data_IF_136456700225
#
_entry.id   IF_136456700225
#
_cell.length_a   1.000
_cell.length_b   1.000
_cell.length_c   1.000
_cell.angle_alpha   90.00
_cell.angle_beta   90.00
_cell.angle_gamma   90.00
#
_symmetry.space_group_name_H-M   'P 1'
#
loop_
_entity.id
_entity.type
_entity.pdbx_description
1 polymer ?
#
# COMPACT_ATOMS: atom_id res chain seq x y z
N UNK A 1 4.57 -4.51 45.97
CA UNK A 1 3.28 -3.61 45.09
C UNK A 1 3.90 -2.23 44.89
N UNK A 2 4.51 -2.41 43.57
CA UNK A 2 4.86 -1.29 43.12
C UNK A 2 4.66 -1.15 41.77
N UNK A 3 3.50 -0.51 41.02
CA UNK A 3 2.62 -0.09 40.13
C UNK A 3 3.28 0.09 38.79
N UNK A 4 3.66 -0.31 37.98
CA UNK A 4 4.24 -0.09 36.95
C UNK A 4 3.35 0.86 36.42
N UNK A 5 4.40 1.99 36.00
CA UNK A 5 3.19 2.76 34.99
C UNK A 5 3.19 2.68 33.76
N UNK A 6 1.88 2.10 33.22
CA UNK A 6 1.76 2.04 32.00
C UNK A 6 1.46 3.02 31.59
N UNK A 7 2.09 3.62 30.36
CA UNK A 7 1.50 4.70 29.47
C UNK A 7 0.22 4.57 29.54
N UNK A 8 -0.62 5.91 29.33
CA UNK A 8 -2.09 5.55 29.64
C UNK A 8 -2.38 5.68 27.78
N UNK A 9 -3.06 4.78 27.24
CA UNK A 9 -3.41 4.55 26.35
C UNK A 9 -4.11 5.27 25.77
N UNK A 10 -3.05 6.45 24.70
CA UNK A 10 -3.10 7.88 24.65
C UNK A 10 -2.26 9.02 24.17
N UNK A 11 -1.17 8.70 25.42
CA UNK A 11 -0.16 9.55 25.14
C UNK A 11 0.38 9.63 24.13
N UNK A 12 1.01 10.70 23.71
CA UNK A 12 2.05 10.79 22.59
C UNK A 12 3.56 10.02 23.05
N UNK A 13 4.10 9.00 21.99
CA UNK A 13 5.56 8.25 22.94
C UNK A 13 6.23 9.55 22.40
N UNK A 14 6.97 10.09 23.48
CA UNK A 14 8.38 10.83 23.67
C UNK A 14 9.74 11.17 22.44
N UNK A 15 9.72 10.06 21.88
CA UNK A 15 10.41 9.91 20.65
C UNK A 15 10.12 10.21 19.40
N UNK A 16 8.30 10.99 19.16
CA UNK A 16 8.29 11.25 18.07
C UNK A 16 8.46 12.29 17.31
N UNK A 17 8.62 12.23 15.82
CA UNK A 17 9.14 13.63 15.34
C UNK A 17 7.54 14.61 14.95
N UNK A 18 7.80 15.58 14.53
CA UNK A 18 6.89 16.52 14.22
C UNK A 18 5.46 16.05 13.35
N UNK A 19 6.35 15.35 12.89
CA UNK A 19 5.10 14.68 11.37
C UNK A 19 4.62 13.71 11.67
N UNK A 20 5.43 13.00 12.85
CA UNK A 20 4.69 11.73 13.30
C UNK A 20 3.75 11.95 14.40
N UNK A 21 4.29 13.00 15.24
CA UNK A 21 3.02 13.56 16.40
C UNK A 21 1.77 13.60 15.84
N UNK A 22 1.78 14.27 14.43
CA UNK A 22 0.90 15.02 13.87
C UNK A 22 0.01 13.73 13.09
N UNK A 23 0.31 12.95 12.62
CA UNK A 23 0.39 11.81 12.13
C UNK A 23 -0.73 11.01 13.35
N UNK A 24 0.06 10.53 14.61
CA UNK A 24 -0.62 9.62 15.71
C UNK A 24 -1.79 10.46 15.97
N UNK A 25 -1.63 12.05 16.32
CA UNK A 25 -3.59 12.44 16.51
C UNK A 25 -4.71 12.24 15.60
N UNK A 26 -3.90 12.70 14.01
CA UNK A 26 -4.79 12.40 12.81
C UNK A 26 -5.45 11.16 13.43
N UNK A 27 -4.63 9.92 13.48
CA UNK A 27 -4.87 8.53 13.32
C UNK A 27 -5.98 8.56 14.20
N UNK A 28 -5.85 8.67 15.63
CA UNK A 28 -7.59 8.60 16.49
C UNK A 28 -8.23 10.03 16.04
N UNK A 29 -8.16 10.69 15.62
CA UNK A 29 -9.03 11.46 15.20
C UNK A 29 -9.80 11.18 14.30
N UNK A 30 -9.24 10.09 13.20
CA UNK A 30 -9.39 9.69 11.78
C UNK A 30 -10.05 10.64 10.65
N UNK A 31 -8.98 11.98 10.88
CA UNK A 31 -8.75 12.34 9.90
C UNK A 31 -7.47 12.36 8.84
N UNK A 32 -7.63 12.97 7.92
CA UNK A 32 -6.93 13.47 6.57
C UNK A 32 -5.82 13.76 7.31
N UNK A 33 -4.53 13.47 7.33
CA UNK A 33 -3.26 14.36 7.65
C UNK A 33 -2.17 14.78 6.69
N UNK A 34 -2.51 15.41 6.08
CA UNK A 34 -1.54 16.34 4.54
C UNK A 34 -1.09 17.44 5.35
N UNK A 35 1.32 16.23 4.60
CA UNK A 35 1.78 17.27 4.98
C UNK A 35 2.33 17.96 3.35
N UNK A 36 1.49 18.31 2.21
CA UNK A 36 1.11 19.07 0.80
C UNK A 36 2.34 19.92 1.30
N UNK A 37 2.46 20.86 0.40
CA UNK A 37 2.98 22.06 0.23
C UNK A 37 2.56 23.01 -0.62
N UNK A 38 1.39 22.33 -1.53
CA UNK A 38 0.41 22.88 -2.42
C UNK A 38 1.49 23.02 -4.01
N UNK A 39 2.55 22.99 -4.12
CA UNK A 39 3.52 22.89 -5.37
C UNK A 39 3.55 21.38 -6.17
N UNK A 40 2.81 21.68 -6.81
CA UNK A 40 2.70 19.84 -7.81
C UNK A 40 3.50 19.38 -8.25
N UNK A 41 4.78 20.16 -8.25
CA UNK A 41 6.01 19.69 -8.53
C UNK A 41 6.84 19.44 -7.16
N UNK A 42 6.75 19.84 -6.36
CA UNK A 42 7.51 19.36 -5.15
C UNK A 42 6.74 18.28 -4.59
N UNK A 43 5.47 18.29 -4.59
CA UNK A 43 4.73 17.39 -3.85
C UNK A 43 4.31 15.53 -5.09
N UNK A 44 5.02 15.88 -6.35
CA UNK A 44 5.16 14.72 -7.18
C UNK A 44 5.90 13.57 -6.46
N UNK A 45 4.86 12.38 -6.40
CA UNK A 45 5.48 11.16 -5.30
C UNK A 45 6.62 10.42 -6.56
N UNK A 46 6.41 11.18 -7.82
CA UNK A 46 7.46 10.22 -8.59
C UNK A 46 8.42 10.80 -9.08
N UNK A 47 7.97 12.22 -8.57
CA UNK A 47 9.70 13.55 -9.04
C UNK A 47 10.78 13.43 -8.15
N UNK A 48 11.60 14.25 -9.11
CA UNK A 48 13.12 13.71 -8.26
C UNK A 48 13.10 14.43 -6.87
N UNK A 49 12.62 15.78 -6.54
CA UNK A 49 12.63 16.47 -5.63
C UNK A 49 12.59 15.93 -4.33
N UNK A 50 13.45 15.95 -3.44
CA UNK A 50 13.92 15.24 -2.03
C UNK A 50 12.89 16.26 -0.63
N UNK A 51 12.37 14.86 -0.40
CA UNK A 51 11.17 15.79 0.80
C UNK A 51 11.97 15.40 2.12
N UNK A 52 11.95 16.52 2.59
CA UNK A 52 12.61 16.53 4.43
C UNK A 52 11.87 15.76 5.08
N UNK A 53 12.88 15.99 6.82
CA UNK A 53 12.28 15.46 8.16
C UNK A 53 10.74 15.73 8.19
N UNK A 54 9.96 17.32 7.82
CA UNK A 54 8.67 17.49 8.27
C UNK A 54 7.66 16.96 7.29
N UNK A 55 8.30 15.91 6.41
CA UNK A 55 6.83 15.09 5.72
C UNK A 55 7.23 13.43 5.61
N UNK A 56 8.16 13.19 6.96
CA UNK A 56 9.03 11.82 6.88
C UNK A 56 7.78 11.45 8.46
N UNK A 57 7.89 10.08 7.63
CA UNK A 57 7.42 9.51 9.04
C UNK A 57 7.72 7.91 8.47
N UNK A 58 8.74 7.03 10.06
CA UNK A 58 9.47 5.93 9.98
C UNK A 58 8.20 4.86 10.05
N UNK A 59 8.78 3.76 9.33
CA UNK A 59 7.81 2.88 9.01
C UNK A 59 7.51 2.19 10.15
N UNK A 60 8.44 1.91 11.28
CA UNK A 60 8.08 1.28 12.58
C UNK A 60 6.89 1.99 13.15
N UNK A 61 6.95 3.30 13.02
CA UNK A 61 5.60 4.17 13.57
C UNK A 61 4.32 3.85 12.96
N UNK A 62 4.15 3.87 11.67
CA UNK A 62 3.43 3.60 10.82
C UNK A 62 2.41 2.06 10.96
N UNK A 63 3.50 1.05 11.02
CA UNK A 63 3.05 -0.13 11.48
C UNK A 63 2.51 0.01 13.05
N UNK A 64 3.14 0.84 13.86
CA UNK A 64 2.40 1.00 15.51
C UNK A 64 1.30 1.56 15.24
N UNK A 65 0.66 2.37 14.27
CA UNK A 65 -0.12 2.55 14.58
C UNK A 65 -1.96 1.45 13.63
N UNK A 66 -1.03 0.95 13.24
CA UNK A 66 -1.67 -0.08 12.38
C UNK A 66 -2.42 -1.68 12.96
N UNK A 67 -1.32 -1.97 13.80
CA UNK A 67 -1.17 -2.92 14.26
C UNK A 67 -1.43 -3.01 15.74
N UNK A 68 -1.35 -1.98 16.62
CA UNK A 68 -1.67 -1.68 17.71
C UNK A 68 -1.61 -0.46 18.68
N UNK A 69 -2.55 0.45 17.57
CA UNK A 69 -2.80 1.98 17.58
C UNK A 69 -3.29 2.20 18.97
N UNK A 70 -3.51 3.65 19.29
CA UNK A 70 -4.07 4.04 20.49
C UNK A 70 -5.40 4.14 19.90
N UNK A 71 -6.35 4.52 21.33
CA UNK A 71 -7.90 4.45 20.94
C UNK A 71 -8.11 5.73 20.20
N UNK A 72 -8.92 5.61 19.42
CA UNK A 72 -9.92 6.58 19.09
C UNK A 72 -10.69 8.01 20.03
N UNK A 73 -10.27 9.28 19.41
CA UNK A 73 -10.96 9.59 20.47
C UNK A 73 -12.50 10.20 20.53
N UNK A 74 -13.50 10.39 21.79
CA UNK A 74 -14.22 9.97 22.04
C UNK A 74 -15.05 10.27 20.79
N UNK A 75 -16.16 9.28 20.12
CA UNK A 75 -17.06 9.49 19.35
C UNK A 75 -16.82 9.85 17.66
N UNK A 76 -15.21 9.20 17.37
CA UNK A 76 -14.54 9.08 16.25
C UNK A 76 -13.85 7.96 16.26
N UNK A 77 -13.43 7.42 14.54
CA UNK A 77 -12.87 6.15 14.09
C UNK A 77 -11.84 6.31 13.85
N UNK A 78 -10.87 5.37 14.91
CA UNK A 78 -9.88 5.01 14.09
C UNK A 78 -9.37 5.30 12.85
N UNK A 79 -8.43 6.15 12.00
CA UNK A 79 -7.83 5.50 10.25
C UNK A 79 -6.49 5.99 10.13
N UNK A 80 -6.05 4.88 9.66
CA UNK A 80 -4.54 5.66 8.63
C UNK A 80 -5.01 6.61 7.55
N UNK A 81 -5.18 7.66 7.17
CA UNK A 81 -5.58 8.49 5.85
C UNK A 81 -3.87 9.75 5.66
N UNK A 82 -3.25 9.21 4.80
CA UNK A 82 -2.18 10.15 4.82
C UNK A 82 -2.09 10.54 3.66
N UNK A 83 -1.32 12.07 3.08
CA UNK A 83 -1.64 12.83 2.13
C UNK A 83 -0.31 13.07 1.95
N UNK A 84 0.92 13.08 0.51
CA UNK A 84 1.94 13.38 0.44
C UNK A 84 2.80 13.10 1.59
N UNK A 85 3.06 12.14 2.26
CA UNK A 85 4.08 11.77 3.30
C UNK A 85 4.93 10.64 2.45
N UNK A 86 6.21 11.13 3.16
CA UNK A 86 7.63 10.08 2.84
C UNK A 86 7.38 8.70 4.07
N UNK A 87 7.54 7.48 3.56
CA UNK A 87 7.59 6.42 4.38
C UNK A 87 9.06 6.08 4.18
N UNK A 88 9.72 6.46 5.71
CA UNK A 88 11.38 5.76 5.82
C UNK A 88 11.15 4.36 6.29
N UNK A 89 12.32 3.07 6.35
CA UNK A 89 12.70 2.46 6.34
C UNK A 89 11.37 1.45 5.42
N UNK A 90 11.47 -0.16 5.80
CA UNK A 90 10.63 -1.07 5.57
C UNK A 90 9.38 -1.11 6.10
N UNK A 91 8.24 -0.59 5.71
CA UNK A 91 7.21 -0.71 6.11
C UNK A 91 6.70 -2.25 6.15
N UNK A 92 6.86 -3.24 7.40
CA UNK A 92 6.29 -4.36 7.91
C UNK A 92 5.59 -4.42 8.77
N UNK A 93 4.64 -5.19 7.83
CA UNK A 93 2.95 -5.53 8.36
C UNK A 93 3.00 -7.39 8.73
N UNK A 94 3.58 -8.30 7.67
CA UNK A 94 3.46 -9.58 8.04
C UNK A 94 2.88 -10.13 8.93
N UNK A 95 2.13 -10.97 8.20
CA UNK A 95 0.97 -12.07 9.47
C UNK A 95 0.24 -11.25 10.46
N UNK A 96 0.40 -9.60 10.58
CA UNK A 96 -0.64 -8.92 11.31
C UNK A 96 -2.13 -8.79 10.66
N UNK A 97 -2.58 -8.25 11.67
CA UNK A 97 -4.28 -7.93 11.31
C UNK A 97 -4.40 -6.21 11.58
N UNK A 98 -4.87 -5.43 10.22
CA UNK A 98 -4.97 -4.37 10.27
C UNK A 98 -6.43 -3.93 10.35
N UNK A 99 -7.36 -3.55 11.34
CA UNK A 99 -8.39 -3.54 11.56
C UNK A 99 -8.81 -2.05 11.13
N UNK A 100 -8.05 -0.76 11.50
CA UNK A 100 -8.12 0.45 10.55
C UNK A 100 -8.20 0.54 9.36
N UNK A 101 -9.23 1.50 9.11
CA UNK A 101 -8.59 1.98 7.54
C UNK A 101 -7.66 2.27 7.11
N UNK A 102 -6.92 2.59 6.31
CA UNK A 102 -5.75 2.84 5.27
C UNK A 102 -6.20 3.20 4.14
N UNK A 103 -5.40 4.78 4.15
CA UNK A 103 -5.18 5.20 2.18
C UNK A 103 -4.25 6.26 2.66
N UNK A 104 -3.52 5.55 1.86
CA UNK A 104 -2.31 6.81 1.35
C UNK A 104 -2.17 7.18 -0.20
N UNK A 105 -2.11 8.42 -0.26
CA UNK A 105 -2.63 9.24 -1.28
C UNK A 105 -1.11 10.35 -1.83
N UNK A 106 -0.56 10.01 -2.41
CA UNK A 106 0.68 10.34 -3.26
C UNK A 106 1.89 10.22 -2.35
N UNK A 107 2.17 9.19 -1.66
CA UNK A 107 3.17 9.00 -0.77
C UNK A 107 4.41 8.16 -1.29
N UNK A 108 5.14 8.81 -0.70
CA UNK A 108 6.50 7.83 -1.19
C UNK A 108 6.76 7.20 -0.07
N UNK A 109 7.49 5.95 -0.46
CA UNK A 109 8.50 5.13 0.23
C UNK A 109 9.55 4.55 -0.27
N UNK A 110 10.55 4.71 0.76
CA UNK A 110 11.81 4.73 0.90
C UNK A 110 12.34 3.36 0.44
N UNK A 111 12.09 1.91 1.09
CA UNK A 111 12.05 0.93 1.07
C UNK A 111 10.58 0.05 0.75
N UNK A 112 10.92 -0.85 0.54
CA UNK A 112 9.52 -1.93 0.22
C UNK A 112 8.40 -2.26 1.46
N UNK A 113 7.23 -2.35 1.05
CA UNK A 113 6.14 -2.83 1.74
C UNK A 113 6.33 -4.23 1.75
N UNK A 114 6.23 -4.70 3.16
CA UNK A 114 6.11 -6.06 3.41
C UNK A 114 4.29 -6.60 3.94
N UNK A 115 3.56 -6.86 3.47
CA UNK A 115 2.09 -8.01 3.70
C UNK A 115 1.92 -9.11 3.65
N UNK A 116 3.24 -9.83 3.90
CA UNK A 116 3.07 -11.23 3.34
C UNK A 116 1.99 -12.01 4.71
N UNK A 117 0.66 -12.57 4.73
CA UNK A 117 -0.01 -13.40 5.19
C UNK A 117 -0.97 -12.01 6.49
N UNK A 118 -0.83 -11.03 5.89
CA UNK A 118 -1.68 -9.71 6.79
C UNK A 118 -3.34 -9.63 6.19
N UNK A 119 -4.13 -9.31 7.09
CA UNK A 119 -5.39 -9.15 6.78
C UNK A 119 -5.44 -7.70 7.16
N UNK A 120 -6.80 -7.57 5.78
CA UNK A 120 -7.04 -5.91 6.09
C UNK A 120 -8.73 -5.72 5.61
N UNK A 121 -9.54 -4.84 6.53
CA UNK A 121 -10.48 -4.59 5.95
C UNK A 121 -10.62 -4.09 4.33
N UNK A 122 -9.75 -3.07 4.13
CA UNK A 122 -9.27 -2.40 2.86
C UNK A 122 -8.45 -1.95 3.06
N UNK A 123 -7.52 -1.84 1.56
CA UNK A 123 -6.33 -1.08 1.69
C UNK A 123 -6.13 -0.49 0.50
N UNK A 124 -5.80 1.12 0.49
CA UNK A 124 -6.10 1.64 -0.65
C UNK A 124 -4.34 2.78 -0.74
N UNK A 125 -3.89 2.59 -1.69
CA UNK A 125 -2.60 3.20 -2.17
C UNK A 125 -2.86 4.14 -3.50
N UNK A 126 -3.16 5.20 -3.32
CA UNK A 126 -3.25 6.19 -4.55
C UNK A 126 -2.11 7.07 -5.10
N UNK A 127 -1.68 6.87 -6.59
CA UNK A 127 -0.72 7.58 -6.68
C UNK A 127 0.48 7.36 -5.70
N UNK A 128 1.19 6.63 -5.28
CA UNK A 128 1.89 6.37 -4.42
C UNK A 128 3.72 5.90 -5.49
N UNK A 129 4.54 6.30 -4.83
CA UNK A 129 5.81 5.42 -5.74
C UNK A 129 6.40 4.74 -4.87
N UNK A 130 6.35 3.48 -4.85
CA UNK A 130 6.26 2.34 -4.37
C UNK A 130 7.77 1.04 -4.43
N UNK A 131 9.01 0.97 -4.11
CA UNK A 131 10.01 0.51 -4.30
C UNK A 131 9.52 -1.23 -4.82
N UNK A 132 8.38 -1.63 -4.31
CA UNK A 132 8.30 -3.14 -4.42
C UNK A 132 7.04 -3.09 -3.06
N UNK A 133 5.91 -4.04 -4.17
CA UNK A 133 4.91 -4.41 -2.66
C UNK A 133 5.37 -6.03 -2.83
N UNK A 134 4.96 -6.41 -1.33
CA UNK A 134 5.17 -7.85 -1.26
C UNK A 134 4.12 -8.12 -0.58
N UNK A 135 3.23 -8.93 -0.99
CA UNK A 135 1.16 -9.05 -0.40
C UNK A 135 0.72 -10.70 -1.10
N UNK A 136 2.32 -11.45 -0.65
CA UNK A 136 1.60 -12.22 -0.80
C UNK A 136 0.88 -13.47 0.26
N UNK A 137 -0.13 -14.12 -0.30
CA UNK A 137 -1.41 -14.19 0.68
C UNK A 137 -1.85 -13.53 1.53
N UNK A 138 -1.98 -12.04 1.76
CA UNK A 138 -2.37 -10.70 2.00
C UNK A 138 -3.89 -11.09 1.70
N UNK A 139 -4.85 -11.41 2.95
CA UNK A 139 -6.40 -11.15 2.96
C UNK A 139 -7.16 -9.94 2.72
N UNK A 140 -8.01 -9.52 1.91
CA UNK A 140 -8.79 -8.17 2.04
C UNK A 140 -10.33 -8.49 2.01
N UNK A 141 -11.12 -8.35 3.53
CA UNK A 141 -12.51 -8.45 2.97
C UNK A 141 -12.74 -7.21 1.83
N UNK A 142 -12.38 -6.08 1.88
CA UNK A 142 -12.64 -5.30 0.51
C UNK A 142 -11.74 -4.97 -0.09
N UNK A 143 -11.34 -3.83 -1.00
CA UNK A 143 -10.95 -3.71 -2.10
C UNK A 143 -9.20 -3.54 -1.43
N UNK A 144 -8.56 -4.03 -2.91
CA UNK A 144 -6.74 -3.52 -2.75
C UNK A 144 -7.17 -2.40 -3.74
N UNK A 145 -6.89 -1.45 -3.92
CA UNK A 145 -6.86 -0.34 -4.56
C UNK A 145 -5.41 0.58 -4.98
N UNK A 146 -4.95 0.49 -5.77
CA UNK A 146 -3.49 0.88 -6.26
C UNK A 146 -3.32 1.69 -7.13
N UNK A 147 -4.50 2.29 -7.32
CA UNK A 147 -4.25 3.50 -9.07
C UNK A 147 -3.21 4.09 -9.05
N UNK A 148 -3.07 4.15 -10.07
CA UNK A 148 -1.52 5.61 -10.70
C UNK A 148 -0.77 5.26 -9.65
N UNK A 149 -0.56 4.11 -9.26
CA UNK A 149 0.37 3.98 -8.23
C UNK A 149 1.87 3.35 -9.24
N UNK A 150 3.03 3.75 -8.57
CA UNK A 150 4.38 3.58 -9.70
C UNK A 150 5.29 2.46 -8.44
N UNK A 151 5.03 1.20 -9.14
CA UNK A 151 6.21 0.10 -8.33
C UNK A 151 7.17 -0.32 -9.15
N UNK A 152 8.92 0.16 -8.78
CA UNK A 152 9.85 0.07 -9.19
C UNK A 152 10.91 -1.61 -8.91
N UNK A 153 10.02 -2.08 -8.80
CA UNK A 153 11.22 -4.16 -8.35
C UNK A 153 9.37 -4.74 -8.37
N UNK A 154 8.73 -4.15 -8.86
CA UNK A 154 7.44 -4.94 -8.96
C UNK A 154 6.86 -5.61 -7.78
N UNK A 155 5.09 -6.04 -8.35
CA UNK A 155 4.37 -6.40 -6.93
C UNK A 155 4.07 -8.16 -6.96
N UNK A 156 3.70 -8.35 -6.07
CA UNK A 156 3.61 -9.76 -5.49
C UNK A 156 2.50 -9.83 -5.02
N UNK A 157 1.45 -10.97 -5.42
CA UNK A 157 -0.12 -11.05 -4.72
C UNK A 157 0.00 -12.49 -5.08
N UNK A 158 1.13 -13.56 -4.86
CA UNK A 158 0.58 -14.72 -5.22
C UNK A 158 -0.29 -15.57 -4.00
N UNK A 159 -1.04 -15.96 -4.40
CA UNK A 159 -2.66 -16.94 -3.26
C UNK A 159 -2.75 -16.10 -2.27
N UNK A 160 -3.13 -14.37 -3.14
CA UNK A 160 -3.43 -12.83 -2.30
C UNK A 160 -5.21 -13.67 -2.41
N UNK A 161 -5.59 -13.02 -1.40
CA UNK A 161 -7.84 -13.48 -1.46
C UNK A 161 -8.31 -11.48 -1.76
N UNK A 162 -8.49 -11.30 -2.28
CA UNK A 162 -8.77 -9.73 -2.25
C UNK A 162 -10.78 -9.95 -2.44
N UNK A 163 -11.48 -9.55 -1.27
CA UNK A 163 -12.72 -10.17 -0.91
C UNK A 163 -13.95 -9.25 -2.07
N UNK A 164 -13.00 -8.25 -2.66
CA UNK A 164 -14.29 -7.22 -3.56
C UNK A 164 -13.48 -7.34 -4.90
N UNK A 165 -12.59 -6.09 -5.30
CA UNK A 165 -11.95 -5.79 -6.17
C UNK A 165 -10.95 -5.74 -6.30
N UNK A 166 -10.02 -5.90 -7.26
CA UNK A 166 -8.27 -5.83 -7.46
C UNK A 166 -8.39 -4.52 -8.20
N UNK A 167 -7.74 -3.45 -8.06
CA UNK A 167 -7.96 -2.02 -8.91
C UNK A 167 -6.48 -1.53 -9.17
N UNK A 168 -5.67 -1.65 -10.10
CA UNK A 168 -4.59 -1.21 -10.54
C UNK A 168 -4.83 -0.15 -11.83
N UNK A 169 -5.44 0.29 -12.10
CA UNK A 169 -6.24 1.15 -12.90
C UNK A 169 -4.81 2.30 -12.93
N UNK A 170 -4.16 2.60 -14.28
CA UNK A 170 -3.00 3.55 -14.32
C UNK A 170 -1.39 3.78 -13.80
N UNK A 171 -2.02 1.91 -13.37
CA UNK A 171 -0.73 1.42 -12.68
C UNK A 171 0.88 1.58 -13.31
N UNK A 172 1.97 1.72 -12.75
CA UNK A 172 2.97 1.71 -13.45
C UNK A 172 4.16 0.67 -13.09
N UNK A 173 3.94 -0.72 -13.26
CA UNK A 173 4.78 -1.90 -12.75
C UNK A 173 5.91 -1.85 -13.37
N UNK A 174 6.86 -1.99 -12.87
CA UNK A 174 8.40 -2.20 -13.58
C UNK A 174 9.08 -3.81 -12.95
N UNK A 175 9.54 -4.70 -13.53
CA UNK A 175 10.14 -5.95 -13.09
C UNK A 175 10.59 -6.07 -12.13
N UNK A 176 10.76 -6.80 -11.26
CA UNK A 176 11.45 -7.30 -10.12
C UNK A 176 12.77 -7.91 -10.61
N UNK A 177 13.34 -8.68 -10.00
CA UNK A 177 14.70 -9.26 -10.47
C UNK A 177 14.83 -10.42 -11.24
N UNK A 178 13.39 -11.48 -11.29
CA UNK A 178 12.93 -12.50 -12.06
C UNK A 178 12.75 -12.17 -13.19
N UNK A 179 12.12 -10.74 -14.03
CA UNK A 179 11.99 -10.07 -15.00
C UNK A 179 10.01 -10.27 -14.96
N UNK A 180 9.64 -10.15 -13.37
CA UNK A 180 7.98 -10.19 -13.88
C UNK A 180 7.78 -8.70 -13.04
N UNK A 181 6.68 -8.61 -13.47
CA UNK A 181 6.39 -7.16 -12.98
C UNK A 181 5.41 -7.04 -12.17
N UNK A 182 4.06 -8.12 -12.08
CA UNK A 182 2.97 -8.30 -10.77
C UNK A 182 3.32 -10.22 -11.16
N UNK A 183 2.62 -10.93 -10.14
CA UNK A 183 2.96 -12.28 -9.88
C UNK A 183 1.47 -12.40 -9.03
N UNK A 184 0.16 -12.54 -9.72
CA UNK A 184 -0.69 -12.76 -8.69
C UNK A 184 -1.36 -14.69 -9.28
N UNK A 185 0.10 -14.54 -9.35
CA UNK A 185 -0.55 -16.47 -9.48
C UNK A 185 -1.27 -17.30 -7.82
N UNK A 186 -2.31 -17.95 -8.25
CA UNK A 186 -2.99 -18.82 -7.30
C UNK A 186 -3.65 -17.07 -6.59
N UNK A 187 -4.21 -16.20 -6.80
CA UNK A 187 -4.58 -14.79 -5.99
C UNK A 187 -6.00 -15.51 -6.78
N UNK A 188 -6.90 -14.66 -5.54
CA UNK A 188 -8.26 -14.75 -5.78
C UNK A 188 -8.91 -13.58 -5.66
N UNK A 189 -10.03 -13.09 -6.58
CA UNK A 189 -10.50 -11.67 -6.30
C UNK A 189 -12.26 -12.14 -6.64
N UNK A 190 -13.04 -11.39 -5.02
CA UNK A 190 -14.23 -11.62 -5.56
C UNK A 190 -15.73 -11.00 -6.47
N UNK A 191 -14.71 -9.93 -6.74
CA UNK A 191 -15.39 -8.93 -8.26
C UNK A 191 -14.42 -8.94 -9.94
N UNK A 192 -14.25 -7.47 -9.51
CA UNK A 192 -13.58 -7.54 -10.76
C UNK A 192 -11.91 -7.07 -10.47
N UNK A 193 -11.05 -7.64 -11.54
CA UNK A 193 -9.36 -7.26 -11.40
C UNK A 193 -9.98 -6.29 -12.74
N UNK A 194 -9.57 -4.65 -12.19
CA UNK A 194 -9.79 -3.53 -13.09
C UNK A 194 -8.11 -3.31 -13.27
N UNK A 195 -7.33 -3.40 -14.52
CA UNK A 195 -5.76 -3.08 -14.73
C UNK A 195 -5.91 -2.23 -15.97
N UNK A 196 -6.89 -0.68 -16.09
CA UNK A 196 -7.44 -0.23 -17.28
C UNK A 196 -5.96 0.64 -17.57
N UNK A 197 -5.27 1.01 -19.04
CA UNK A 197 -4.64 1.81 -18.69
C UNK A 197 -3.05 1.45 -18.14
N UNK A 198 -3.10 0.33 -17.42
CA UNK A 198 -2.03 -0.32 -16.77
C UNK A 198 -0.49 -0.89 -17.48
N UNK A 199 0.45 -0.03 -17.14
CA UNK A 199 1.66 -0.41 -17.92
C UNK A 199 2.74 -0.99 -17.42
N UNK A 200 2.83 -2.66 -17.73
CA UNK A 200 3.26 -3.29 -16.98
C UNK A 200 4.90 -3.50 -17.95
N UNK A 201 5.75 -3.27 -17.26
CA UNK A 201 7.51 -3.86 -18.08
C UNK A 201 8.06 -4.91 -17.03
N UNK A 202 7.67 -6.28 -17.84
CA UNK A 202 8.05 -7.41 -17.47
C UNK A 202 7.02 -8.55 -17.72
N UNK A 203 7.21 -9.59 -17.16
CA UNK A 203 5.81 -10.64 -17.10
C UNK A 203 4.87 -9.91 -16.25
N UNK A 204 3.31 -10.00 -16.72
CA UNK A 204 2.42 -10.07 -15.41
C UNK A 204 1.99 -11.36 -15.66
N UNK A 205 2.31 -11.94 -14.84
CA UNK A 205 1.44 -13.36 -14.68
C UNK A 205 0.23 -13.43 -13.34
N UNK A 206 -0.63 -14.28 -13.83
CA UNK A 206 -1.86 -14.81 -13.15
C UNK A 206 -1.93 -16.14 -13.51
N UNK A 207 -1.38 -17.04 -13.21
CA UNK A 207 -1.51 -18.42 -13.41
C UNK A 207 -2.62 -18.94 -11.97
N UNK A 208 -3.35 -19.78 -12.63
CA UNK A 208 -4.51 -20.06 -11.46
C UNK A 208 -5.11 -19.30 -11.02
N UNK A 209 -4.82 -17.75 -11.32
CA UNK A 209 -5.77 -16.79 -10.60
C UNK A 209 -7.48 -17.20 -10.54
N UNK A 210 -8.09 -16.69 -9.83
CA UNK A 210 -9.76 -16.73 -10.08
C UNK A 210 -10.49 -15.26 -9.96
N UNK A 211 -11.10 -14.72 -11.13
CA UNK A 211 -11.61 -13.26 -10.46
C UNK A 211 -13.21 -13.52 -11.01
N UNK A 212 -14.01 -13.22 -9.68
CA UNK A 212 -15.65 -13.35 -9.93
C UNK A 212 -16.21 -12.90 -10.82
N UNK A 213 -16.02 -12.10 -11.38
CA UNK A 213 -16.38 -11.07 -12.12
C UNK A 213 -16.04 -11.09 -13.47
N UNK A 214 -15.14 -9.72 -13.62
CA UNK A 214 -14.56 -9.44 -14.90
C UNK A 214 -12.86 -8.88 -14.32
N UNK A 215 -12.51 -9.10 -15.59
CA UNK A 215 -10.35 -8.88 -15.91
C UNK A 215 -10.62 -7.87 -16.71
N UNK A 216 -10.68 -6.75 -16.69
CA UNK A 216 -10.65 -5.14 -17.61
C UNK A 216 -8.78 -4.89 -17.70
N UNK A 217 -8.44 -4.96 -18.88
CA UNK A 217 -7.39 -4.79 -19.77
C UNK A 217 -7.15 -3.46 -20.43
N UNK A 218 -8.23 -2.54 -20.49
CA UNK A 218 -8.34 -1.69 -21.19
C UNK A 218 -7.45 -0.40 -21.72
N UNK A 219 -7.02 -0.79 -22.51
CA UNK A 219 -5.60 0.45 -23.05
C UNK A 219 -4.67 0.12 -22.46
N UNK A 220 -4.82 -1.31 -21.71
CA UNK A 220 -3.09 -1.43 -20.67
C UNK A 220 -1.89 -1.86 -21.75
N UNK A 221 -0.42 -1.31 -21.40
CA UNK A 221 0.13 -1.73 -22.17
C UNK A 221 1.16 -2.45 -21.63
N UNK A 222 0.87 -4.06 -21.76
CA UNK A 222 1.84 -5.03 -21.29
C UNK A 222 3.18 -5.15 -22.29
N UNK A 223 4.74 -4.64 -21.89
CA UNK A 223 5.75 -4.99 -22.36
C UNK A 223 6.85 -5.95 -21.56
N UNK A 224 6.72 -6.76 -22.53
CA UNK A 224 7.82 -7.55 -22.11
C UNK A 224 9.26 -8.00 -23.02
N UNK A 225 10.22 -7.53 -23.66
CA UNK A 225 11.15 -7.42 -24.34
C UNK A 225 11.96 -8.73 -24.40
N UNK A 226 12.45 -9.07 -23.14
CA UNK A 226 13.40 -9.99 -22.63
C UNK A 226 12.74 -11.21 -22.87
N UNK A 227 11.76 -11.70 -22.58
CA UNK A 227 11.41 -13.22 -22.48
C UNK A 227 9.71 -13.27 -23.60
N UNK A 228 9.08 -14.04 -23.96
CA UNK A 228 8.09 -14.18 -24.79
C UNK A 228 7.33 -14.24 -24.20
N UNK A 229 6.33 -13.97 -23.41
CA UNK A 229 5.32 -13.43 -22.40
C UNK A 229 5.30 -12.20 -21.37
N UNK A 230 4.14 -11.48 -22.34
CA UNK A 230 3.86 -10.25 -21.30
C UNK A 230 2.39 -10.56 -20.55
N UNK A 231 2.10 -11.28 -20.95
CA UNK A 231 0.89 -11.81 -20.03
C UNK A 231 0.77 -13.62 -19.76
N UNK A 232 0.90 -13.73 -18.84
CA UNK A 232 1.03 -15.33 -18.38
C UNK A 232 -0.41 -15.77 -17.53
N UNK A 233 -1.47 -16.20 -18.54
CA UNK A 233 -2.69 -16.33 -17.46
C UNK A 233 -3.57 -17.91 -18.29
N UNK A 234 -2.89 -19.07 -18.15
CA UNK A 234 -2.90 -20.13 -18.79
C UNK A 234 -4.15 -20.71 -17.89
N UNK A 235 -4.78 -20.62 -16.95
CA UNK A 235 -5.77 -20.99 -15.96
C UNK A 235 -6.61 -19.74 -15.22
N UNK A 236 -7.26 -18.96 -16.22
CA UNK A 236 -7.38 -17.33 -15.60
C UNK A 236 -9.10 -18.27 -15.48
#
# INVERSE_FOLDING_TARGET
MTEGAGVRGGDLPDELTAAEAGMWQAFRNGSVYDLRSGDMTVDDPHGGHPWGPERSARARIVAWLLLDGPPALQGRVASLKLTGVQITDVLDLAGGTVVPYVELKGCRFEKEILLPEAHFTTVRLVNCSVPRLEAARVHTEGDLHLPRCRFHNGVRLTDAHIGTDLLLNQAVVYRDRRGRSLTGDGMTVGQDLQAEMLESHGELSLRGATVGVSLSLRGSKLNNPYSRLALNAPQL
#
